data_IF_450817261449
#
_entry.id   IF_450817261449
#
_cell.length_a   1.000
_cell.length_b   1.000
_cell.length_c   1.000
_cell.angle_alpha   90.00
_cell.angle_beta   90.00
_cell.angle_gamma   90.00
#
_symmetry.space_group_name_H-M   'P 1'
#
loop_
_entity.id
_entity.type
_entity.pdbx_description
1 polymer ?
#
# COMPACT_ATOMS: atom_id res chain seq x y z
N UNK A 1 5.39 11.26 -43.00
CA UNK A 1 4.34 11.96 -42.39
C UNK A 1 3.58 11.06 -42.01
N UNK A 2 3.14 10.36 -43.46
CA UNK A 2 1.76 8.94 -42.97
C UNK A 2 2.18 8.27 -42.00
N UNK A 3 2.86 7.27 -41.95
CA UNK A 3 3.26 6.43 -40.90
C UNK A 3 3.28 6.69 -39.38
N UNK A 4 3.85 8.54 -39.15
CA UNK A 4 3.84 8.19 -37.49
C UNK A 4 2.35 8.60 -37.31
N UNK A 5 1.32 9.12 -38.20
CA UNK A 5 0.30 9.79 -38.64
C UNK A 5 -0.62 7.86 -38.27
N UNK A 6 -0.61 7.24 -39.22
CA UNK A 6 -0.75 6.07 -38.51
C UNK A 6 -0.67 5.08 -37.83
N UNK A 7 0.75 5.18 -37.25
CA UNK A 7 0.54 4.79 -35.79
C UNK A 7 0.56 5.51 -34.70
N UNK A 8 0.36 7.19 -34.51
CA UNK A 8 -0.40 7.48 -33.14
C UNK A 8 -1.83 7.19 -33.46
N UNK A 9 -2.83 7.33 -34.50
CA UNK A 9 -4.42 6.42 -34.84
C UNK A 9 -4.01 5.11 -34.27
N UNK A 10 -3.56 4.19 -34.56
CA UNK A 10 -3.02 2.39 -34.08
C UNK A 10 -3.36 2.89 -32.32
N UNK A 11 -2.55 3.86 -32.17
CA UNK A 11 -2.23 3.50 -30.30
C UNK A 11 -3.07 4.61 -29.16
N UNK A 12 -3.88 5.79 -30.30
CA UNK A 12 -5.34 6.02 -29.32
C UNK A 12 -6.14 4.93 -29.39
N UNK A 13 -6.36 3.77 -30.79
CA UNK A 13 -7.51 2.68 -30.56
C UNK A 13 -7.07 1.97 -29.52
N UNK A 14 -5.45 1.58 -29.38
CA UNK A 14 -5.01 1.22 -28.47
C UNK A 14 -5.34 1.40 -27.10
N UNK A 15 -5.45 2.70 -26.74
CA UNK A 15 -5.38 3.52 -25.02
C UNK A 15 -7.37 3.33 -25.18
N UNK A 16 -7.74 3.56 -25.54
CA UNK A 16 -9.27 3.33 -25.86
C UNK A 16 -9.90 1.84 -25.67
N UNK A 17 -8.53 0.69 -26.33
CA UNK A 17 -9.15 -0.77 -25.67
C UNK A 17 -8.79 -0.84 -24.35
N UNK A 18 -7.50 -0.52 -24.12
CA UNK A 18 -7.35 -0.48 -22.65
C UNK A 18 -7.91 -0.08 -21.68
N UNK A 19 -8.42 1.71 -21.72
CA UNK A 19 -9.35 1.67 -21.39
C UNK A 19 -10.94 1.04 -21.06
N UNK A 20 -11.59 0.42 -21.83
CA UNK A 20 -12.57 -0.65 -21.66
C UNK A 20 -12.18 -1.70 -21.26
N UNK A 21 -10.58 -2.19 -21.31
CA UNK A 21 -10.17 -3.59 -20.63
C UNK A 21 -10.46 -3.38 -19.10
N UNK A 22 -9.74 -2.19 -18.74
CA UNK A 22 -9.89 -1.79 -17.01
C UNK A 22 -11.19 -1.42 -16.73
N UNK A 23 -11.82 -0.79 -17.73
CA UNK A 23 -13.49 -0.22 -16.71
C UNK A 23 -14.31 -1.82 -16.98
N UNK A 24 -14.12 -2.64 -17.66
CA UNK A 24 -14.60 -4.67 -17.72
C UNK A 24 -14.32 -5.37 -16.37
N UNK A 25 -12.87 -4.90 -16.44
CA UNK A 25 -12.45 -5.16 -15.00
C UNK A 25 -12.41 -4.80 -13.71
N UNK A 26 -12.76 -3.18 -13.50
CA UNK A 26 -13.48 -2.62 -12.45
C UNK A 26 -15.13 -3.24 -12.22
N UNK A 27 -15.33 -3.56 -13.14
CA UNK A 27 -16.86 -3.30 -12.88
C UNK A 27 -17.44 -5.09 -12.46
N UNK A 28 -16.38 -6.31 -12.88
CA UNK A 28 -16.45 -7.64 -12.88
C UNK A 28 -16.04 -7.55 -11.71
N UNK A 29 -15.02 -6.89 -11.18
CA UNK A 29 -14.80 -7.20 -9.43
C UNK A 29 -14.95 -5.77 -8.65
N UNK A 30 -16.14 -5.44 -8.75
CA UNK A 30 -16.24 -4.21 -7.95
C UNK A 30 -16.04 -4.37 -6.67
N UNK A 31 -16.30 -5.29 -5.99
CA UNK A 31 -16.25 -5.30 -4.67
C UNK A 31 -15.06 -5.89 -4.34
N UNK A 32 -13.96 -6.36 -4.85
CA UNK A 32 -12.74 -6.57 -4.60
C UNK A 32 -11.49 -5.81 -5.12
N UNK A 33 -11.71 -4.73 -5.76
CA UNK A 33 -11.09 -3.50 -5.81
C UNK A 33 -9.74 -3.20 -4.53
N UNK A 34 -8.80 -3.14 -4.59
CA UNK A 34 -8.30 -1.78 -3.65
C UNK A 34 -8.62 -1.32 -2.45
N UNK A 35 -9.08 -0.04 -3.41
CA UNK A 35 -10.29 0.56 -2.61
C UNK A 35 -11.07 0.67 -1.36
N UNK A 36 -12.03 -0.90 -2.31
CA UNK A 36 -12.67 -1.62 -1.07
C UNK A 36 -11.89 -2.67 0.09
N UNK A 37 -10.59 -2.20 0.18
CA UNK A 37 -10.32 -3.20 0.80
C UNK A 37 -10.22 -2.70 2.45
N UNK A 38 -9.96 -1.55 2.61
CA UNK A 38 -10.38 -1.05 3.85
C UNK A 38 -11.63 -0.96 4.36
N UNK A 39 -12.50 -0.87 3.43
CA UNK A 39 -14.18 -0.55 3.77
C UNK A 39 -14.49 -2.80 3.99
N UNK A 40 -13.91 -3.53 3.48
CA UNK A 40 -14.35 -4.51 3.40
C UNK A 40 -14.07 -5.08 5.08
N UNK A 41 -12.69 -4.99 5.40
CA UNK A 41 -12.41 -5.17 6.84
C UNK A 41 -13.18 -4.55 7.45
N UNK A 42 -13.39 -3.37 7.73
CA UNK A 42 -14.31 -2.87 8.70
C UNK A 42 -15.84 -3.40 8.56
N UNK A 43 -16.11 -3.75 7.69
CA UNK A 43 -17.69 -4.72 7.78
C UNK A 43 -17.24 -5.76 7.92
N UNK A 44 -16.15 -6.59 8.06
CA UNK A 44 -16.08 -7.76 8.62
C UNK A 44 -15.72 -7.92 9.58
N UNK A 45 -15.50 -7.33 10.44
CA UNK A 45 -15.12 -7.12 11.93
C UNK A 45 -16.18 -6.20 12.66
N UNK A 46 -16.97 -5.44 12.00
CA UNK A 46 -18.14 -5.28 12.20
C UNK A 46 -19.28 -6.16 12.37
N UNK A 47 -19.19 -7.01 11.43
CA UNK A 47 -20.17 -8.43 10.87
C UNK A 47 -19.76 -9.48 12.05
N UNK A 48 -19.04 -9.85 12.50
CA UNK A 48 -18.45 -10.64 13.33
C UNK A 48 -18.83 -9.78 14.92
N UNK A 49 -18.17 -9.04 15.23
CA UNK A 49 -18.97 -8.84 16.35
C UNK A 49 -20.60 -8.71 16.55
N UNK A 50 -21.34 -8.17 15.48
CA UNK A 50 -22.75 -8.24 15.17
C UNK A 50 -23.07 -10.29 15.56
N UNK A 51 -22.26 -10.91 15.02
CA UNK A 51 -22.34 -12.21 15.04
C UNK A 51 -21.80 -12.86 17.03
N UNK A 52 -20.98 -12.51 17.26
CA UNK A 52 -20.90 -12.73 18.76
C UNK A 52 -21.92 -11.93 19.55
N UNK A 53 -22.75 -10.99 19.56
CA UNK A 53 -24.02 -10.59 20.10
C UNK A 53 -24.71 -11.61 19.74
N UNK A 54 -25.13 -11.98 18.47
CA UNK A 54 -26.15 -12.59 18.50
C UNK A 54 -25.99 -14.05 18.93
N UNK A 55 -24.81 -14.61 18.83
CA UNK A 55 -24.41 -15.72 19.73
C UNK A 55 -24.59 -15.90 20.93
N UNK A 56 -24.12 -14.88 21.87
CA UNK A 56 -24.97 -14.77 23.22
C UNK A 56 -25.81 -14.75 23.61
N UNK A 57 -26.75 -13.98 22.39
CA UNK A 57 -27.91 -13.74 22.91
C UNK A 57 -29.10 -14.83 22.51
N UNK A 58 -28.61 -15.63 21.81
CA UNK A 58 -28.92 -17.21 21.36
C UNK A 58 -28.75 -18.01 22.48
N UNK A 59 -27.69 -18.06 23.50
CA UNK A 59 -26.95 -18.86 24.14
C UNK A 59 -27.95 -18.21 25.68
N UNK A 60 -28.51 -17.30 25.95
CA UNK A 60 -29.13 -16.71 26.95
C UNK A 60 -30.45 -17.15 26.63
N UNK A 61 -30.82 -16.62 25.27
CA UNK A 61 -32.49 -17.72 24.87
C UNK A 61 -32.78 -18.67 25.07
N UNK A 62 -31.88 -19.40 24.93
CA UNK A 62 -32.02 -21.24 25.22
C UNK A 62 -31.96 -21.26 26.50
N UNK A 63 -30.99 -21.30 27.74
CA UNK A 63 -31.07 -20.80 28.90
C UNK A 63 -32.22 -20.68 29.30
N UNK A 64 -32.83 -19.45 28.99
CA UNK A 64 -33.98 -18.61 29.72
C UNK A 64 -34.98 -20.20 29.36
N UNK A 65 -34.75 -20.52 28.23
CA UNK A 65 -36.00 -21.81 27.61
C UNK A 65 -35.93 -22.93 28.51
N UNK A 66 -34.93 -23.01 28.79
CA UNK A 66 -34.46 -24.32 29.40
C UNK A 66 -35.35 -24.11 31.10
N UNK A 67 -34.62 -22.97 31.35
CA UNK A 67 -35.45 -22.44 32.80
C UNK A 67 -36.98 -22.71 32.71
N UNK A 68 -37.57 -21.69 31.83
CA UNK A 68 -39.13 -21.77 31.64
C UNK A 68 -39.77 -23.59 31.47
N UNK A 69 -39.38 -24.39 30.43
CA UNK A 69 -39.61 -25.47 30.42
C UNK A 69 -39.12 -26.28 31.54
N UNK A 70 -38.40 -26.44 32.75
CA UNK A 70 -38.69 -26.96 34.14
C UNK A 70 -39.34 -26.11 35.02
N UNK A 71 -40.18 -25.24 34.68
CA UNK A 71 -40.75 -24.20 35.45
C UNK A 71 -42.41 -24.73 35.35
N UNK A 72 -42.44 -25.35 33.86
CA UNK A 72 -43.66 -25.89 33.48
C UNK A 72 -44.23 -27.18 34.00
N UNK A 73 -42.83 -27.96 34.05
CA UNK A 73 -43.15 -29.33 34.22
C UNK A 73 -43.65 -29.51 35.94
N UNK A 74 -43.40 -27.93 36.49
CA UNK A 74 -43.82 -28.00 38.02
C UNK A 74 -44.83 -27.77 38.37
N UNK A 75 -45.95 -26.89 36.96
CA UNK A 75 -46.95 -26.10 37.07
C UNK A 75 -47.84 -27.55 37.04
N UNK A 76 -49.05 -27.85 37.48
CA UNK A 76 -50.18 -28.70 37.18
C UNK A 76 -50.81 -27.25 35.77
N UNK A 77 -51.14 -27.93 34.64
CA UNK A 77 -51.80 -27.66 33.50
C UNK A 77 -53.00 -26.90 34.36
N UNK A 78 -53.79 -27.99 34.99
CA UNK A 78 -55.13 -27.68 35.50
C UNK A 78 -55.43 -26.88 36.67
N UNK A 79 -56.28 -25.99 36.58
CA UNK A 79 -56.74 -25.31 38.25
C UNK A 79 -57.41 -26.55 38.53
N UNK A 80 -57.62 -26.28 39.50
CA UNK A 80 -58.32 -27.14 41.17
C UNK A 80 -59.61 -26.80 41.03
N UNK A 81 -60.39 -26.97 40.00
CA UNK A 81 -61.49 -26.33 40.29
C UNK A 81 -62.77 -27.11 41.53
N UNK A 82 -63.19 -26.15 42.49
CA UNK A 82 -64.07 -26.68 43.50
C UNK A 82 -65.48 -26.35 42.85
N UNK A 83 -66.40 -27.61 43.08
CA UNK A 83 -68.51 -27.62 42.69
C UNK A 83 -68.61 -26.39 43.42
N UNK A 84 -69.94 -25.71 43.21
CA UNK A 84 -71.00 -25.02 44.00
C UNK A 84 -71.02 -25.62 45.85
N UNK A 85 -71.17 -27.45 45.61
CA UNK A 85 -71.33 -28.22 46.49
C UNK A 85 -69.59 -28.50 47.55
N UNK A 86 -69.38 -27.77 47.21
CA UNK A 86 -67.29 -27.95 47.89
C UNK A 86 -66.87 -29.47 47.65
N UNK A 87 -67.34 -29.79 46.74
CA UNK A 87 -66.52 -31.13 46.35
C UNK A 87 -65.71 -30.57 45.15
N UNK A 88 -64.16 -31.08 44.81
CA UNK A 88 -63.36 -30.86 43.93
C UNK A 88 -63.49 -31.92 42.46
N UNK A 89 -63.68 -31.10 41.82
CA UNK A 89 -63.89 -31.16 40.34
C UNK A 89 -62.34 -31.67 39.61
N UNK A 90 -62.41 -32.86 39.78
CA UNK A 90 -61.03 -33.99 39.54
C UNK A 90 -61.11 -33.92 37.75
N UNK A 91 -59.96 -33.69 37.29
CA UNK A 91 -59.90 -34.03 36.00
C UNK A 91 -60.00 -35.61 36.04
N UNK A 92 -60.26 -36.16 34.27
CA UNK A 92 -61.08 -37.76 34.23
C UNK A 92 -59.91 -38.36 34.57
N UNK A 93 -58.26 -38.29 35.09
CA UNK A 93 -57.22 -39.03 34.83
C UNK A 93 -57.27 -38.97 36.96
N UNK A 94 -57.54 -37.90 37.54
CA UNK A 94 -57.71 -37.92 38.85
C UNK A 94 -59.15 -38.17 39.36
N UNK A 95 -60.22 -38.38 38.30
CA UNK A 95 -61.04 -38.63 39.21
C UNK A 95 -61.43 -40.35 38.75
N UNK A 96 -60.39 -40.77 37.60
CA UNK A 96 -60.58 -42.58 37.56
C UNK A 96 -59.86 -43.26 38.93
N UNK A 97 -58.56 -42.14 39.28
CA UNK A 97 -57.96 -42.69 40.50
C UNK A 97 -58.82 -42.24 41.69
N UNK A 98 -59.63 -41.46 41.50
CA UNK A 98 -60.59 -41.06 42.83
C UNK A 98 -61.66 -42.41 43.38
N UNK A 99 -62.07 -43.14 41.86
CA UNK A 99 -63.18 -43.79 41.57
C UNK A 99 -62.58 -45.41 41.48
N UNK A 100 -61.01 -45.68 41.15
CA UNK A 100 -60.39 -47.17 41.67
C UNK A 100 -60.02 -47.28 42.85
N UNK A 101 -60.12 -46.33 43.52
CA UNK A 101 -59.55 -46.35 45.40
C UNK A 101 -61.00 -46.09 46.34
N UNK A 102 -62.25 -45.47 45.68
CA UNK A 102 -63.53 -46.06 46.07
C UNK A 102 -64.16 -47.16 45.95
N UNK A 103 -63.86 -47.68 44.96
CA UNK A 103 -63.76 -48.99 44.34
C UNK A 103 -63.20 -49.89 45.22
N UNK A 104 -62.13 -50.06 45.20
CA UNK A 104 -61.41 -50.85 46.69
C UNK A 104 -62.08 -50.94 47.67
N UNK A 105 -62.16 -49.47 48.31
CA UNK A 105 -62.95 -49.26 49.68
C UNK A 105 -64.38 -50.08 49.46
N UNK A 106 -65.10 -50.26 48.90
CA UNK A 106 -66.37 -50.74 48.38
C UNK A 106 -66.42 -51.94 48.19
N UNK A 107 -65.70 -52.49 47.52
CA UNK A 107 -64.96 -53.94 47.22
C UNK A 107 -65.15 -54.58 48.43
N UNK A 108 -64.36 -54.34 49.50
CA UNK A 108 -63.66 -54.64 51.04
C UNK A 108 -65.41 -54.92 51.95
N UNK A 109 -66.06 -54.04 51.18
CA UNK A 109 -67.53 -54.08 51.70
C UNK A 109 -68.27 -54.76 51.37
N UNK A 110 -68.29 -54.70 50.76
CA UNK A 110 -69.67 -55.41 49.50
C UNK A 110 -68.95 -56.36 48.38
N UNK A 111 -70.36 -57.18 48.05
CA UNK A 111 -70.02 -58.07 47.12
C UNK A 111 -69.88 -58.06 45.63
N UNK A 112 -68.68 -58.52 44.51
CA UNK A 112 -68.78 -57.94 43.33
C UNK A 112 -70.31 -57.79 42.25
N UNK A 113 -71.65 -57.99 43.01
CA UNK A 113 -72.55 -58.13 42.26
C UNK A 113 -73.86 -57.00 42.65
N UNK A 114 -73.33 -56.54 43.79
CA UNK A 114 -73.83 -55.26 44.75
C UNK A 114 -74.14 -54.43 43.46
N UNK A 115 -74.99 -53.12 43.13
CA UNK A 115 -75.52 -52.35 42.31
C UNK A 115 -74.33 -51.17 42.04
N UNK A 116 -73.71 -50.93 43.91
CA UNK A 116 -72.81 -49.93 43.75
C UNK A 116 -71.02 -49.80 43.03
N UNK A 117 -71.32 -51.28 43.30
CA UNK A 117 -70.23 -51.73 43.04
C UNK A 117 -70.21 -51.57 41.16
N UNK A 118 -70.99 -52.18 40.89
CA UNK A 118 -71.29 -52.11 38.95
C UNK A 118 -71.33 -50.92 38.15
N UNK A 119 -71.66 -50.16 38.95
CA UNK A 119 -72.42 -48.57 38.95
C UNK A 119 -70.57 -48.38 38.68
N UNK A 120 -69.81 -48.57 39.81
CA UNK A 120 -68.65 -47.53 39.54
C UNK A 120 -67.47 -48.46 38.71
N UNK A 121 -67.58 -49.62 38.72
CA UNK A 121 -67.05 -50.12 38.05
C UNK A 121 -67.03 -50.10 36.04
N UNK A 122 -68.68 -49.94 35.73
CA UNK A 122 -68.46 -48.88 34.38
C UNK A 122 -68.61 -47.67 34.36
N UNK A 123 -68.39 -46.80 35.62
CA UNK A 123 -67.88 -45.87 35.45
C UNK A 123 -66.12 -45.88 35.52
N UNK A 124 -65.33 -46.69 35.91
CA UNK A 124 -63.63 -46.73 35.92
C UNK A 124 -63.74 -47.44 34.58
N UNK A 125 -64.34 -48.31 34.18
CA UNK A 125 -64.13 -48.61 32.56
C UNK A 125 -64.26 -47.83 31.54
N UNK A 126 -65.39 -46.95 31.78
CA UNK A 126 -65.83 -46.01 30.95
C UNK A 126 -64.54 -44.99 31.09
N UNK A 127 -64.04 -44.41 32.02
CA UNK A 127 -62.77 -43.71 32.23
C UNK A 127 -61.43 -43.88 31.45
N UNK A 128 -61.68 -45.29 32.24
CA UNK A 128 -60.38 -46.28 31.96
C UNK A 128 -59.99 -46.39 30.03
N UNK A 129 -60.61 -46.26 29.81
CA UNK A 129 -61.26 -46.50 28.06
C UNK A 129 -60.75 -44.90 27.45
N UNK A 130 -61.21 -43.73 28.12
CA UNK A 130 -60.59 -42.67 27.95
C UNK A 130 -59.37 -42.33 28.08
N UNK A 131 -59.49 -42.30 29.24
CA UNK A 131 -57.44 -42.36 29.50
C UNK A 131 -56.55 -42.90 29.00
N UNK A 132 -56.50 -44.04 28.31
CA UNK A 132 -56.06 -45.24 28.08
C UNK A 132 -55.59 -44.72 26.37
N UNK A 133 -56.52 -44.13 25.56
CA UNK A 133 -56.31 -43.49 24.20
C UNK A 133 -55.92 -41.85 24.43
N UNK A 134 -55.74 -41.40 25.74
CA UNK A 134 -54.95 -40.57 25.73
C UNK A 134 -53.48 -40.35 26.16
N UNK A 135 -53.05 -41.32 27.10
CA UNK A 135 -52.15 -41.94 27.65
C UNK A 135 -51.29 -42.38 26.69
N UNK A 136 -51.55 -42.57 25.87
CA UNK A 136 -50.56 -43.04 24.80
C UNK A 136 -49.74 -41.88 24.02
N UNK A 137 -51.20 -41.19 23.58
CA UNK A 137 -50.34 -39.94 23.12
C UNK A 137 -49.65 -38.91 23.82
N UNK A 138 -49.65 -39.14 25.56
CA UNK A 138 -48.90 -37.96 25.98
C UNK A 138 -47.77 -38.83 26.60
N UNK A 139 -47.57 -40.22 26.29
CA UNK A 139 -46.31 -40.94 26.64
C UNK A 139 -45.19 -40.97 25.54
N UNK A 140 -46.22 -40.89 24.38
CA UNK A 140 -45.31 -40.44 23.06
C UNK A 140 -44.73 -39.42 22.81
N UNK A 141 -45.46 -38.21 23.36
CA UNK A 141 -44.90 -36.86 23.62
C UNK A 141 -43.66 -36.74 24.67
N UNK A 142 -44.03 -37.37 25.73
CA UNK A 142 -42.92 -37.86 26.71
C UNK A 142 -41.48 -38.45 26.09
N UNK A 143 -42.11 -38.93 25.64
CA UNK A 143 -40.71 -40.10 24.92
C UNK A 143 -40.21 -38.91 24.24
N UNK A 144 -40.81 -38.35 22.98
CA UNK A 144 -40.34 -37.42 22.28
C UNK A 144 -39.63 -36.08 22.78
N UNK A 145 -39.98 -35.41 24.12
CA UNK A 145 -39.24 -34.64 24.51
C UNK A 145 -37.99 -35.47 25.54
N UNK A 146 -37.93 -36.43 25.89
CA UNK A 146 -37.09 -37.04 26.16
C UNK A 146 -35.94 -37.41 25.44
N UNK A 147 -36.55 -37.94 24.28
CA UNK A 147 -35.40 -38.53 23.24
C UNK A 147 -34.31 -37.03 22.49
N UNK A 148 -35.67 -36.05 22.13
CA UNK A 148 -34.73 -34.63 21.85
C UNK A 148 -33.66 -34.30 23.02
N UNK A 149 -34.13 -34.35 24.45
CA UNK A 149 -33.18 -34.26 25.29
C UNK A 149 -31.60 -35.00 25.35
N UNK A 150 -31.60 -36.01 24.98
CA UNK A 150 -30.87 -36.96 24.69
C UNK A 150 -29.77 -36.73 23.63
N UNK A 151 -30.59 -36.44 22.75
CA UNK A 151 -29.77 -35.52 21.31
C UNK A 151 -29.14 -34.80 21.91
N UNK A 152 -29.42 -33.46 22.97
CA UNK A 152 -29.41 -32.58 22.81
C UNK A 152 -27.70 -32.70 24.01
N UNK A 153 -27.72 -33.60 24.43
CA UNK A 153 -26.39 -33.95 24.83
C UNK A 153 -25.54 -34.65 24.49
N UNK A 154 -26.02 -35.54 23.63
CA UNK A 154 -25.03 -36.20 22.79
C UNK A 154 -24.35 -35.24 21.41
N UNK A 155 -25.10 -34.49 21.23
CA UNK A 155 -24.49 -33.37 19.86
C UNK A 155 -23.59 -32.26 20.58
N UNK A 156 -23.50 -32.06 21.74
CA UNK A 156 -22.54 -31.55 22.84
C UNK A 156 -21.18 -32.48 22.85
N UNK A 157 -20.73 -34.22 23.04
CA UNK A 157 -20.08 -34.81 23.35
C UNK A 157 -19.24 -35.34 22.01
N UNK A 158 -20.83 -35.57 20.96
CA UNK A 158 -20.17 -35.95 19.64
C UNK A 158 -20.30 -35.20 18.36
N UNK A 159 -19.87 -35.43 17.23
CA UNK A 159 -20.28 -35.02 15.86
C UNK A 159 -21.29 -35.24 15.30
N UNK A 160 -22.22 -34.50 14.50
CA UNK A 160 -23.41 -34.89 13.83
C UNK A 160 -23.50 -35.54 12.92
N UNK A 161 -22.35 -36.60 12.72
CA UNK A 161 -21.63 -37.86 11.85
C UNK A 161 -21.71 -39.40 12.54
N UNK A 162 -21.53 -39.31 14.15
CA UNK A 162 -21.28 -39.72 14.76
C UNK A 162 -22.92 -41.10 14.40
N UNK A 163 -22.40 -42.35 14.49
CA UNK A 163 -23.41 -43.13 14.37
C UNK A 163 -25.00 -42.98 15.49
N UNK A 164 -24.86 -42.80 16.76
CA UNK A 164 -25.54 -42.50 17.59
C UNK A 164 -26.53 -41.68 17.35
N UNK A 165 -25.63 -40.70 17.40
CA UNK A 165 -26.62 -39.05 16.96
C UNK A 165 -27.40 -39.10 15.82
N UNK A 166 -26.80 -39.64 14.69
CA UNK A 166 -27.96 -40.35 13.51
C UNK A 166 -28.79 -41.45 13.63
N UNK A 167 -29.04 -42.07 15.11
CA UNK A 167 -29.95 -42.82 15.22
C UNK A 167 -30.98 -42.65 15.94
N UNK A 168 -30.29 -41.45 16.99
CA UNK A 168 -31.42 -41.02 17.94
C UNK A 168 -32.42 -39.78 17.35
N UNK A 169 -31.45 -39.05 15.98
CA UNK A 169 -32.58 -38.18 14.84
C UNK A 169 -33.40 -38.64 14.18
N UNK A 170 -33.12 -39.85 13.89
CA UNK A 170 -33.99 -40.94 12.99
C UNK A 170 -35.52 -41.52 13.82
N UNK A 171 -34.74 -41.39 15.18
CA UNK A 171 -36.02 -41.99 16.50
C UNK A 171 -36.62 -40.89 16.37
N UNK A 172 -36.25 -39.26 16.72
CA UNK A 172 -37.21 -38.23 16.99
C UNK A 172 -37.71 -38.07 15.61
N UNK A 173 -37.22 -38.53 14.80
CA UNK A 173 -38.09 -38.04 13.37
C UNK A 173 -39.60 -38.99 13.06
N UNK A 174 -39.40 -40.18 13.44
CA UNK A 174 -40.13 -41.53 13.41
C UNK A 174 -41.40 -40.99 14.55
N UNK A 175 -40.59 -40.77 15.68
CA UNK A 175 -41.85 -40.17 16.76
C UNK A 175 -42.54 -38.90 16.31
N UNK A 176 -42.07 -37.83 15.51
CA UNK A 176 -42.94 -36.90 15.36
C UNK A 176 -43.77 -37.27 14.13
N UNK A 177 -43.46 -37.89 13.18
CA UNK A 177 -43.73 -38.82 12.33
C UNK A 177 -45.21 -39.39 12.65
N UNK A 178 -44.73 -40.09 14.10
CA UNK A 178 -45.99 -41.13 14.93
C UNK A 178 -47.49 -40.03 15.24
N UNK A 179 -46.87 -39.11 16.24
CA UNK A 179 -47.71 -37.71 16.38
C UNK A 179 -48.30 -37.15 15.31
N UNK A 180 -48.15 -37.16 14.62
CA UNK A 180 -48.28 -36.24 13.07
C UNK A 180 -49.51 -37.51 12.70
N UNK A 181 -49.67 -38.11 12.69
CA UNK A 181 -50.24 -38.91 11.96
C UNK A 181 -51.55 -39.65 12.38
N UNK A 182 -51.42 -38.83 13.93
CA UNK A 182 -52.83 -39.35 14.71
C UNK A 182 -54.17 -38.77 13.97
N UNK A 183 -55.10 -38.82 13.72
CA UNK A 183 -56.25 -38.44 13.40
C UNK A 183 -56.97 -36.99 13.96
N UNK A 184 -57.32 -36.00 12.86
CA UNK A 184 -57.63 -35.08 13.27
C UNK A 184 -58.98 -34.61 14.36
N UNK A 185 -59.67 -35.90 14.06
CA UNK A 185 -61.07 -36.08 15.05
C UNK A 185 -61.03 -36.25 16.24
N UNK A 186 -60.07 -36.72 16.70
CA UNK A 186 -59.11 -36.92 18.01
C UNK A 186 -59.03 -35.52 19.01
N UNK A 187 -58.07 -35.26 17.79
CA UNK A 187 -57.61 -33.69 18.06
C UNK A 187 -58.82 -32.33 18.60
N UNK A 188 -59.39 -32.49 17.49
CA UNK A 188 -60.47 -31.73 18.03
C UNK A 188 -61.45 -31.53 18.96
N UNK A 189 -62.40 -32.79 19.10
CA UNK A 189 -62.95 -32.88 20.12
C UNK A 189 -61.83 -32.98 21.57
N UNK A 190 -61.29 -33.07 21.61
CA UNK A 190 -60.11 -33.21 22.77
C UNK A 190 -59.58 -31.82 23.27
N UNK A 191 -58.94 -31.41 22.38
CA UNK A 191 -58.55 -29.93 22.81
C UNK A 191 -59.45 -28.80 22.87
N UNK A 192 -60.51 -29.25 22.58
CA UNK A 192 -61.92 -28.45 23.16
C UNK A 192 -62.04 -29.18 24.84
N UNK A 193 -61.41 -29.33 25.27
CA UNK A 193 -61.76 -29.60 27.06
C UNK A 193 -60.17 -30.18 27.93
N UNK A 194 -59.02 -29.78 27.13
CA UNK A 194 -57.95 -29.85 28.18
C UNK A 194 -57.15 -28.44 27.57
N UNK A 195 -57.70 -27.18 27.19
CA UNK A 195 -56.89 -26.08 27.21
C UNK A 195 -56.18 -25.54 29.04
N UNK A 196 -55.15 -25.74 29.26
CA UNK A 196 -54.25 -25.40 30.52
C UNK A 196 -55.43 -24.13 30.87
N UNK A 197 -56.23 -24.36 31.92
CA UNK A 197 -57.27 -23.19 32.65
C UNK A 197 -56.48 -22.29 33.80
N UNK A 198 -55.11 -22.65 34.08
CA UNK A 198 -54.23 -22.53 34.89
C UNK A 198 -53.55 -21.29 34.42
N UNK A 199 -54.19 -20.32 34.96
CA UNK A 199 -53.41 -18.70 34.47
C UNK A 199 -51.70 -18.65 34.48
N UNK A 200 -51.07 -19.80 35.66
CA UNK A 200 -49.73 -19.28 36.03
C UNK A 200 -49.14 -20.50 34.90
N UNK A 201 -49.60 -21.51 34.37
CA UNK A 201 -49.06 -22.20 33.46
C UNK A 201 -49.25 -21.36 31.97
N UNK A 202 -50.25 -20.84 31.75
CA UNK A 202 -50.38 -20.09 30.19
C UNK A 202 -49.64 -19.19 30.51
N UNK A 203 -49.17 -18.49 31.25
CA UNK A 203 -48.37 -17.36 31.15
C UNK A 203 -46.65 -18.12 31.25
N UNK A 204 -46.41 -19.09 31.88
CA UNK A 204 -45.03 -19.03 31.48
C UNK A 204 -45.21 -20.48 29.98
N UNK A 205 -46.16 -20.70 29.35
CA UNK A 205 -46.22 -21.54 28.04
C UNK A 205 -46.35 -19.96 26.71
N UNK A 206 -46.74 -19.29 27.19
CA UNK A 206 -46.63 -17.91 26.60
C UNK A 206 -45.45 -17.78 26.42
N UNK A 207 -44.87 -17.08 27.85
CA UNK A 207 -43.30 -16.91 27.66
C UNK A 207 -42.13 -17.71 26.89
N UNK A 208 -42.78 -18.84 26.76
CA UNK A 208 -41.74 -19.73 26.04
C UNK A 208 -41.93 -19.68 24.58
N UNK A 209 -43.25 -19.48 24.24
CA UNK A 209 -43.38 -19.35 22.77
C UNK A 209 -42.64 -18.16 22.27
N UNK A 210 -43.04 -16.88 23.54
CA UNK A 210 -42.42 -15.76 22.72
C UNK A 210 -40.63 -15.89 22.63
N UNK A 211 -39.58 -17.05 23.72
CA UNK A 211 -38.61 -17.17 23.31
C UNK A 211 -38.31 -18.04 21.95
N UNK A 212 -39.54 -19.09 21.89
CA UNK A 212 -38.87 -20.27 20.71
C UNK A 212 -38.96 -19.07 19.34
N UNK A 213 -39.59 -18.05 19.28
CA UNK A 213 -39.79 -17.26 17.94
C UNK A 213 -38.43 -16.31 18.39
N UNK A 214 -38.23 -15.53 19.22
CA UNK A 214 -37.02 -14.97 19.47
C UNK A 214 -35.59 -16.02 18.88
N UNK A 215 -35.60 -17.12 19.28
CA UNK A 215 -34.44 -17.56 18.93
C UNK A 215 -34.46 -18.20 17.59
N UNK A 216 -35.60 -18.58 16.98
CA UNK A 216 -35.83 -18.75 15.25
C UNK A 216 -35.17 -17.44 14.49
N UNK A 217 -35.76 -16.18 14.76
CA UNK A 217 -35.55 -15.26 14.55
C UNK A 217 -34.25 -14.80 14.66
N UNK A 218 -33.35 -15.03 16.09
CA UNK A 218 -31.62 -14.90 15.71
C UNK A 218 -30.95 -15.54 15.07
N UNK A 219 -31.76 -17.21 15.03
CA UNK A 219 -31.12 -18.31 14.10
C UNK A 219 -30.90 -17.81 12.67
N UNK A 220 -32.05 -17.06 12.59
CA UNK A 220 -32.19 -16.60 10.72
C UNK A 220 -31.24 -15.45 10.85
N UNK A 221 -30.90 -14.67 12.10
CA UNK A 221 -30.20 -13.72 11.85
C UNK A 221 -28.50 -13.78 11.70
N UNK A 222 -28.72 -14.86 13.00
CA UNK A 222 -26.87 -15.44 12.47
C UNK A 222 -26.47 -16.13 11.20
N UNK A 223 -27.27 -16.90 10.55
CA UNK A 223 -27.22 -17.45 9.30
C UNK A 223 -27.36 -16.11 7.89
N UNK A 224 -27.54 -15.39 8.55
CA UNK A 224 -27.29 -13.44 7.45
C UNK A 224 -26.08 -13.68 7.71
N UNK A 225 -26.00 -13.30 8.70
CA UNK A 225 -24.25 -12.71 9.04
C UNK A 225 -23.12 -13.42 8.43
N UNK A 226 -23.50 -14.79 9.11
CA UNK A 226 -22.57 -16.32 8.52
C UNK A 226 -22.26 -15.82 6.94
N UNK A 227 -23.35 -15.75 6.17
CA UNK A 227 -23.29 -15.39 4.91
C UNK A 227 -22.46 -14.10 4.27
N UNK A 228 -23.11 -13.08 5.15
CA UNK A 228 -22.01 -12.23 4.96
C UNK A 228 -20.62 -11.80 4.92
N UNK A 229 -20.33 -12.66 6.02
CA UNK A 229 -18.70 -12.68 6.37
C UNK A 229 -18.23 -14.28 5.31
N UNK A 230 -18.45 -14.94 4.92
CA UNK A 230 -18.47 -15.58 3.98
C UNK A 230 -18.08 -14.55 2.21
N UNK A 231 -18.61 -13.85 2.01
CA UNK A 231 -18.90 -13.12 0.96
C UNK A 231 -17.75 -12.55 0.79
N UNK A 232 -17.78 -11.52 2.27
CA UNK A 232 -16.77 -10.49 2.66
C UNK A 232 -15.24 -11.30 2.84
N UNK A 233 -15.36 -12.14 3.25
CA UNK A 233 -14.03 -13.11 3.17
C UNK A 233 -13.27 -13.93 1.91
N UNK A 234 -14.61 -13.85 0.80
CA UNK A 234 -13.99 -14.12 -0.31
C UNK A 234 -13.43 -13.03 -1.11
N UNK A 235 -14.41 -11.60 -0.79
CA UNK A 235 -14.16 -10.28 -1.52
C UNK A 235 -12.03 -10.18 -1.04
N UNK A 236 -12.20 -10.07 -0.02
CA UNK A 236 -10.85 -9.98 0.32
C UNK A 236 -10.04 -11.03 0.31
N UNK A 237 -9.99 -12.14 0.47
CA UNK A 237 -9.08 -13.15 -0.51
C UNK A 237 -8.40 -12.94 -1.85
N UNK A 238 -9.68 -12.45 -2.85
CA UNK A 238 -9.37 -12.25 -3.97
C UNK A 238 -8.88 -10.78 -4.18
N UNK A 239 -8.55 -9.95 -3.18
CA UNK A 239 -8.14 -8.41 -3.76
C UNK A 239 -6.67 -8.59 -3.79
N UNK A 240 -5.71 -8.94 -3.38
CA UNK A 240 -4.35 -9.22 -4.15
C UNK A 240 -4.17 -9.53 -5.17
N UNK A 241 -4.81 -10.35 -6.10
CA UNK A 241 -4.63 -11.31 -7.28
C UNK A 241 -5.76 -9.72 -8.05
N UNK A 242 -6.58 -9.26 -8.04
CA UNK A 242 -7.21 -8.62 -8.25
C UNK A 242 -6.28 -7.17 -8.37
N UNK A 243 -5.83 -6.78 -7.64
CA UNK A 243 -4.94 -5.56 -7.72
C UNK A 243 -3.79 -5.56 -8.78
N UNK A 244 -3.62 -7.35 -8.30
CA UNK A 244 -1.93 -6.80 -9.59
C UNK A 244 -2.94 -7.01 -10.94
N UNK A 245 -3.44 -7.72 -11.38
CA UNK A 245 -3.98 -7.91 -12.20
C UNK A 245 -4.77 -6.18 -13.17
N UNK A 246 -4.84 -5.73 -11.99
CA UNK A 246 -5.32 -3.72 -12.43
C UNK A 246 -4.67 -3.08 -12.68
N UNK A 247 -3.25 -2.93 -11.65
CA UNK A 247 -2.05 -3.02 -11.80
C UNK A 247 -1.16 -2.80 -13.01
N UNK A 248 -1.43 -4.47 -13.49
CA UNK A 248 -0.51 -4.52 -14.75
C UNK A 248 -1.48 -3.91 -16.25
N UNK A 249 -3.04 -3.96 -15.94
CA UNK A 249 -3.75 -3.65 -16.99
C UNK A 249 -3.54 -1.80 -16.76
N UNK A 250 -3.28 -1.28 -15.94
CA UNK A 250 -2.82 -0.05 -15.97
C UNK A 250 -1.94 0.85 -16.21
N UNK A 251 -0.50 -0.61 -15.56
CA UNK A 251 0.80 -0.27 -16.37
C UNK A 251 0.86 -0.26 -18.26
N UNK A 252 0.22 -1.15 -18.47
CA UNK A 252 -0.29 -0.98 -20.21
C UNK A 252 -1.04 -0.17 -20.82
N UNK A 253 -1.58 0.09 -20.39
CA UNK A 253 -2.70 1.88 -20.80
C UNK A 253 -1.38 2.65 -20.38
N UNK A 254 -0.81 3.08 -19.65
CA UNK A 254 0.17 4.54 -19.06
C UNK A 254 1.51 3.95 -20.00
N UNK A 255 2.01 2.83 -20.59
CA UNK A 255 2.70 2.35 -21.38
C UNK A 255 2.07 2.81 -22.99
N UNK A 256 1.18 3.03 -23.26
CA UNK A 256 -0.02 3.10 -24.22
C UNK A 256 0.47 4.49 -24.68
N UNK A 257 -0.16 5.55 -23.63
CA UNK A 257 0.04 6.84 -23.74
C UNK A 257 1.16 7.37 -23.59
N UNK A 258 2.75 7.17 -22.68
CA UNK A 258 4.00 7.54 -22.98
C UNK A 258 3.97 7.02 -24.38
N UNK A 259 4.14 5.96 -25.44
CA UNK A 259 4.47 5.65 -26.39
C UNK A 259 3.40 6.86 -27.65
N UNK A 260 2.37 7.24 -27.40
CA UNK A 260 1.64 7.63 -28.13
C UNK A 260 1.72 9.41 -27.98
N UNK A 261 2.70 9.48 -26.73
CA UNK A 261 3.32 11.20 -26.67
C UNK A 261 4.54 10.98 -27.11
N UNK A 262 5.10 10.49 -26.78
CA UNK A 262 7.02 10.29 -28.13
C UNK A 262 6.29 10.36 -29.32
N UNK A 263 5.28 9.57 -29.56
CA UNK A 263 5.23 9.29 -31.53
C UNK A 263 4.43 10.43 -31.98
N UNK A 264 3.57 11.50 -31.17
CA UNK A 264 3.01 12.69 -31.37
C UNK A 264 4.15 13.76 -31.57
N UNK A 265 5.02 13.87 -30.35
CA UNK A 265 6.26 14.79 -30.26
C UNK A 265 6.95 14.76 -31.75
N UNK A 266 7.44 13.36 -32.27
CA UNK A 266 8.10 13.24 -33.30
C UNK A 266 7.39 13.73 -34.34
N UNK A 267 5.96 13.65 -34.59
CA UNK A 267 5.24 13.71 -35.64
C UNK A 267 4.57 15.25 -35.51
N UNK A 268 4.88 15.81 -34.33
CA UNK A 268 4.26 17.85 -34.88
C UNK A 268 6.54 18.08 -34.95
N UNK A 269 7.10 17.93 -34.51
CA UNK A 269 8.25 18.22 -35.01
C UNK A 269 8.86 17.76 -36.33
N UNK A 270 8.54 16.72 -37.02
CA UNK A 270 8.16 16.36 -38.47
C UNK A 270 7.09 17.27 -39.46
N UNK A 271 6.13 17.41 -38.71
CA UNK A 271 5.03 18.64 -39.19
C UNK A 271 5.85 20.14 -39.16
N UNK A 272 6.58 20.37 -38.60
CA UNK A 272 7.03 21.88 -37.98
C UNK A 272 8.64 21.95 -39.19
N UNK A 273 9.31 20.98 -39.30
CA UNK A 273 9.97 21.00 -40.56
C UNK A 273 9.77 20.63 -42.00
N UNK A 274 8.40 20.01 -42.09
CA UNK A 274 7.98 20.29 -43.41
C UNK A 274 7.14 21.33 -43.59
N UNK A 275 6.77 22.50 -42.67
CA UNK A 275 6.08 23.39 -43.52
C UNK A 275 7.20 24.63 -43.52
N UNK A 276 8.18 24.44 -42.88
CA UNK A 276 9.96 25.23 -42.77
C UNK A 276 10.07 25.04 -44.08
N UNK A 277 10.25 23.67 -44.29
CA UNK A 277 11.00 23.68 -46.09
C UNK A 277 9.45 24.01 -47.12
N UNK A 278 8.43 23.87 -46.94
CA UNK A 278 7.73 24.03 -48.09
C UNK A 278 6.86 24.96 -48.19
N UNK A 279 7.29 26.28 -46.60
CA UNK A 279 7.78 27.94 -46.48
C UNK A 279 8.93 28.63 -47.16
N UNK A 280 9.93 27.85 -47.43
CA UNK A 280 10.70 27.86 -47.85
C UNK A 280 12.06 29.28 -47.25
N UNK A 281 11.58 28.57 -45.46
CA UNK A 281 12.03 29.51 -44.55
C UNK A 281 12.95 28.91 -43.62
N UNK A 282 13.05 27.82 -44.05
CA UNK A 282 14.47 27.26 -43.56
C UNK A 282 15.41 28.17 -44.74
N UNK A 283 16.71 28.83 -44.01
CA UNK A 283 17.80 29.34 -44.59
C UNK A 283 18.43 28.33 -45.48
N UNK A 284 18.11 28.58 -46.51
CA UNK A 284 19.29 27.47 -47.52
C UNK A 284 20.46 28.27 -47.58
N UNK A 285 21.72 27.22 -46.81
CA UNK A 285 22.90 27.92 -47.01
C UNK A 285 23.79 28.00 -48.34
N UNK A 286 23.33 29.32 -48.93
CA UNK A 286 24.58 29.77 -49.80
C UNK A 286 25.86 30.30 -49.27
N UNK A 287 26.93 29.39 -50.54
CA UNK A 287 27.80 29.90 -49.32
C UNK A 287 28.12 31.42 -50.65
N UNK A 288 28.10 32.62 -49.79
CA UNK A 288 28.42 33.84 -50.29
C UNK A 288 29.74 33.87 -50.11
N UNK A 289 30.67 33.55 -49.54
CA UNK A 289 31.98 33.90 -49.13
C UNK A 289 32.92 32.90 -48.78
N UNK A 290 33.61 32.69 -49.46
CA UNK A 290 34.77 31.10 -49.05
C UNK A 290 35.99 32.07 -48.11
N UNK A 291 36.13 30.93 -46.73
CA UNK A 291 37.34 31.19 -45.81
C UNK A 291 38.58 32.31 -46.44
N UNK A 292 38.30 33.42 -46.18
CA UNK A 292 39.89 34.05 -46.60
C UNK A 292 40.77 34.26 -45.00
N UNK A 293 42.74 33.67 -46.00
CA UNK A 293 43.23 33.61 -44.69
C UNK A 293 43.72 35.05 -43.97
N UNK A 294 43.91 34.82 -42.88
CA UNK A 294 44.37 36.19 -42.25
C UNK A 294 45.61 37.07 -42.96
N UNK A 295 45.28 38.19 -42.95
CA UNK A 295 46.65 38.95 -43.30
C UNK A 295 47.38 39.28 -41.87
N UNK A 296 47.41 38.96 -41.33
CA UNK A 296 47.74 39.43 -39.99
C UNK A 296 47.92 38.22 -38.77
N UNK A 297 49.33 37.94 -38.61
CA UNK A 297 49.61 36.35 -37.35
C UNK A 297 48.58 37.43 -36.34
N UNK A 298 47.39 36.35 -35.87
CA UNK A 298 46.26 36.19 -34.65
C UNK A 298 47.09 35.72 -33.08
N UNK A 299 48.73 34.53 -33.04
CA UNK A 299 49.40 34.60 -32.68
C UNK A 299 50.81 34.13 -32.84
N UNK A 300 51.95 34.29 -32.29
CA UNK A 300 51.61 35.36 -31.11
C UNK A 300 52.21 36.96 -31.20
N UNK A 301 51.65 38.09 -29.86
CA UNK A 301 51.56 39.19 -30.24
C UNK A 301 53.21 39.58 -29.95
N UNK A 302 53.96 39.93 -31.42
CA UNK A 302 55.31 40.14 -31.10
C UNK A 302 55.65 41.24 -30.96
N UNK A 303 55.01 42.36 -30.69
CA UNK A 303 55.25 43.67 -29.90
C UNK A 303 55.56 43.50 -28.56
N UNK A 304 54.60 42.80 -27.81
CA UNK A 304 54.40 42.06 -26.70
C UNK A 304 55.80 41.30 -25.89
N UNK A 305 56.37 40.64 -26.83
CA UNK A 305 57.32 39.76 -26.23
C UNK A 305 58.35 41.05 -26.84
N UNK A 306 59.11 41.64 -27.90
CA UNK A 306 59.90 42.98 -27.74
C UNK A 306 59.87 43.32 -26.40
N UNK A 307 58.63 43.98 -25.93
CA UNK A 307 58.66 44.76 -24.77
C UNK A 307 59.57 43.77 -24.03
N UNK A 308 58.86 42.64 -23.51
CA UNK A 308 59.15 42.27 -22.04
C UNK A 308 60.60 41.98 -22.38
N UNK A 309 61.16 41.30 -23.54
CA UNK A 309 62.65 41.05 -23.31
C UNK A 309 63.37 41.81 -23.24
N UNK A 310 62.85 43.28 -23.67
CA UNK A 310 63.77 44.27 -23.36
C UNK A 310 63.81 44.64 -21.57
N UNK A 311 62.81 44.75 -21.12
CA UNK A 311 62.44 44.65 -19.85
C UNK A 311 63.39 43.71 -18.93
N UNK A 312 63.10 42.34 -19.09
CA UNK A 312 64.15 41.29 -18.81
C UNK A 312 65.82 41.60 -19.15
N UNK A 313 65.76 42.14 -20.19
CA UNK A 313 67.22 42.23 -20.29
C UNK A 313 67.76 43.25 -19.64
N UNK A 314 66.81 44.52 -19.22
CA UNK A 314 67.51 45.44 -17.84
C UNK A 314 67.64 44.77 -16.30
N UNK A 315 66.80 44.08 -16.47
CA UNK A 315 66.41 43.23 -15.15
C UNK A 315 67.58 42.39 -14.70
N UNK A 316 67.96 41.71 -16.01
CA UNK A 316 69.21 40.78 -15.85
C UNK A 316 70.03 41.34 -15.95
N UNK A 317 70.68 42.23 -16.30
CA UNK A 317 71.68 43.20 -16.59
C UNK A 317 72.10 44.00 -15.05
N UNK A 318 71.28 44.53 -14.61
CA UNK A 318 70.92 44.92 -12.96
C UNK A 318 71.14 43.77 -12.12
N UNK A 319 70.72 42.64 -12.11
CA UNK A 319 70.73 41.72 -11.07
C UNK A 319 71.78 40.69 -11.33
N UNK A 320 73.02 40.99 -12.24
CA UNK A 320 74.15 40.11 -12.23
C UNK A 320 74.98 41.49 -11.90
N UNK A 321 74.92 42.47 -11.92
CA UNK A 321 75.43 43.86 -11.93
C UNK A 321 75.89 43.97 -10.09
N UNK A 322 74.21 43.68 -9.65
CA UNK A 322 74.44 43.38 -8.01
C UNK A 322 75.13 42.25 -7.44
N UNK A 323 74.42 41.04 -8.45
CA UNK A 323 75.43 40.12 -7.87
C UNK A 323 77.03 39.89 -7.69
N UNK A 324 77.41 40.49 -8.76
CA UNK A 324 78.81 40.47 -8.87
C UNK A 324 79.46 41.72 -7.23
N UNK A 325 78.68 42.54 -7.59
CA UNK A 325 79.39 43.55 -6.44
C UNK A 325 79.14 42.78 -5.55
N UNK A 326 77.79 41.79 -4.91
CA UNK A 326 77.83 41.31 -3.23
C UNK A 326 78.87 40.35 -3.20
N UNK A 327 79.30 39.97 -4.66
CA UNK A 327 80.61 38.91 -4.60
C UNK A 327 81.75 39.71 -4.49
N UNK A 328 81.75 40.86 -4.49
CA UNK A 328 82.78 41.36 -4.16
C UNK A 328 83.51 42.22 -3.25
N UNK A 329 84.00 41.15 -2.07
CA UNK A 329 84.65 41.04 -1.04
C UNK A 329 85.91 42.73 -1.36
N UNK A 330 86.29 42.74 -2.18
CA UNK A 330 87.68 43.89 -2.52
C UNK A 330 86.83 45.41 -1.75
N UNK A 331 88.59 45.61 -0.97
CA UNK A 331 87.78 46.95 -0.24
C UNK A 331 88.28 47.90 -1.48
N UNK A 332 87.23 48.22 -1.67
CA UNK A 332 87.70 50.01 -2.94
C UNK A 332 87.85 50.98 -2.11
N UNK A 333 88.70 51.39 -1.63
CA UNK A 333 88.81 52.84 -0.79
C UNK A 333 88.63 53.08 0.58
N UNK A 334 89.34 54.55 0.84
CA UNK A 334 89.52 55.03 2.03
C UNK A 334 88.19 54.75 3.10
N UNK A 335 87.19 54.98 2.56
CA UNK A 335 85.63 54.67 3.67
C UNK A 335 85.31 53.46 3.78
N UNK A 336 85.58 52.49 2.56
CA UNK A 336 85.55 50.95 3.22
C UNK A 336 86.63 50.49 4.16
N UNK A 337 87.43 50.99 4.16
CA UNK A 337 88.53 50.57 5.44
C UNK A 337 88.25 51.74 6.90
N UNK A 338 88.31 52.45 6.98
CA UNK A 338 87.03 53.27 7.86
C UNK A 338 85.96 52.83 8.63
N UNK A 339 85.19 52.12 8.02
CA UNK A 339 83.89 51.45 8.05
C UNK A 339 84.53 50.06 8.64
N UNK A 340 85.23 49.68 8.54
CA UNK A 340 86.05 47.95 8.86
C UNK A 340 87.10 48.26 10.09
N UNK A 341 87.60 49.26 10.42
CA UNK A 341 88.92 49.84 11.37
C UNK A 341 88.37 50.10 12.53
N UNK A 342 87.80 51.23 12.16
CA UNK A 342 86.97 51.99 13.18
C UNK A 342 87.89 53.46 13.71
N UNK A 343 89.08 53.79 12.84
CA UNK A 343 90.42 54.00 12.82
C UNK A 343 90.35 55.12 11.77
N UNK A 344 90.96 56.49 11.48
CA UNK A 344 90.48 57.11 9.98
C UNK A 344 92.42 57.13 9.99
N UNK A 345 92.69 56.83 8.19
CA UNK A 345 93.94 56.51 7.66
C UNK A 345 94.57 57.88 7.95
N UNK A 346 95.68 57.77 8.32
CA UNK A 346 96.09 58.80 8.72
C UNK A 346 97.20 59.42 6.92
N UNK A 347 96.97 58.74 5.90
CA UNK A 347 97.75 59.38 4.62
C UNK A 347 97.01 57.74 3.85
N UNK A 348 96.90 58.48 2.90
CA UNK A 348 96.59 58.08 1.24
C UNK A 348 97.69 58.06 0.52
N UNK A 349 98.30 56.78 0.01
CA UNK A 349 99.11 57.03 -1.06
C UNK A 349 98.25 56.71 -2.53
N UNK A 350 98.40 58.10 -3.42
CA UNK A 350 97.89 57.51 -4.95
C UNK A 350 98.44 56.49 -5.55
N UNK A 351 97.75 55.94 -6.18
CA UNK A 351 97.91 54.45 -6.99
C UNK A 351 99.01 54.92 -8.36
N UNK A 352 100.06 54.55 -8.55
CA UNK A 352 100.92 54.95 -9.26
C UNK A 352 100.89 53.79 -10.30
N UNK A 353 100.58 53.85 -11.76
CA UNK A 353 100.58 53.09 -12.68
C UNK A 353 101.61 52.47 -13.11
N UNK A 354 101.91 51.48 -13.16
CA UNK A 354 102.84 50.63 -13.97
C UNK A 354 102.86 50.75 -15.21
N UNK A 355 103.72 50.69 -16.32
CA UNK A 355 103.09 49.78 -17.76
C UNK A 355 102.52 48.61 -18.00
N UNK A 356 102.63 47.93 -16.86
CA UNK A 356 101.82 46.28 -17.23
C UNK A 356 100.38 46.82 -16.95
N UNK A 357 99.76 47.93 -16.04
CA UNK A 357 98.68 47.96 -15.56
C UNK A 357 97.70 48.72 -16.54
N UNK A 358 98.51 50.06 -17.40
CA UNK A 358 98.26 50.47 -18.48
C UNK A 358 97.98 49.52 -19.84
N UNK A 359 98.48 48.39 -19.74
CA UNK A 359 98.52 47.50 -20.83
C UNK A 359 97.39 46.99 -20.46
N UNK A 360 97.49 45.93 -19.05
CA UNK A 360 96.29 45.54 -18.83
C UNK A 360 94.47 46.21 -18.91
N UNK A 361 94.88 47.97 -18.37
CA UNK A 361 93.44 48.50 -18.69
C UNK A 361 92.83 48.74 -20.52
N UNK A 362 94.39 48.64 -21.22
CA UNK A 362 93.83 49.12 -22.68
C UNK A 362 93.48 47.69 -22.85
N UNK A 363 93.96 46.15 -23.05
CA UNK A 363 93.27 44.91 -23.32
C UNK A 363 91.85 44.83 -22.32
N UNK A 364 91.69 44.97 -21.12
CA UNK A 364 90.03 45.04 -20.48
C UNK A 364 89.19 46.42 -21.76
N UNK A 365 89.70 47.55 -21.48
CA UNK A 365 88.89 48.36 -22.44
C UNK A 365 88.88 47.72 -24.24
N UNK A 366 89.55 46.84 -24.38
CA UNK A 366 89.46 46.63 -25.69
C UNK A 366 88.41 45.28 -26.11
N UNK A 367 88.62 44.24 -24.76
CA UNK A 367 87.45 43.32 -24.44
C UNK A 367 85.99 43.35 -24.65
N UNK A 368 86.23 45.03 -23.54
CA UNK A 368 84.82 45.12 -23.45
C UNK A 368 84.39 45.79 -24.51
N UNK A 369 84.95 46.45 -25.66
CA UNK A 369 84.39 46.75 -26.84
C UNK A 369 83.80 46.18 -27.99
N UNK A 370 84.77 44.73 -27.58
CA UNK A 370 84.87 43.72 -28.66
C UNK A 370 83.32 42.87 -28.20
N UNK A 371 83.43 42.91 -26.67
CA UNK A 371 81.71 42.26 -26.42
C UNK A 371 80.69 42.91 -26.93
N UNK A 372 80.48 44.51 -26.85
CA UNK A 372 79.96 45.55 -27.29
C UNK A 372 79.25 45.27 -28.82
N UNK A 373 80.42 44.99 -29.36
CA UNK A 373 80.47 44.99 -31.37
C UNK A 373 79.64 43.37 -31.10
N UNK A 374 79.97 42.53 -30.34
CA UNK A 374 79.89 41.05 -30.62
C UNK A 374 78.45 41.51 -30.71
N UNK A 375 78.12 41.64 -29.29
CA UNK A 375 76.42 42.20 -29.11
C UNK A 375 75.67 42.54 -29.45
N UNK A 376 75.90 43.22 -30.67
CA UNK A 376 75.04 44.04 -31.53
C UNK A 376 74.87 43.21 -33.11
N UNK A 377 75.89 42.73 -33.11
CA UNK A 377 75.84 41.64 -34.27
C UNK A 377 74.77 40.30 -34.05
N UNK A 378 74.89 39.94 -32.75
CA UNK A 378 74.14 39.21 -32.30
C UNK A 378 72.74 39.36 -32.24
N UNK A 379 72.57 39.91 -32.04
CA UNK A 379 71.00 41.14 -32.24
C UNK A 379 70.63 41.29 -33.50
N UNK A 380 71.36 41.76 -34.36
CA UNK A 380 71.10 42.17 -35.46
C UNK A 380 70.70 40.49 -36.49
N UNK A 381 71.64 39.56 -35.81
CA UNK A 381 71.61 38.12 -36.48
C UNK A 381 70.02 37.84 -36.08
N UNK A 382 70.04 37.95 -35.15
CA UNK A 382 68.95 37.19 -34.17
C UNK A 382 67.36 37.96 -34.84
N UNK A 383 67.50 39.19 -35.06
CA UNK A 383 66.35 39.95 -35.34
C UNK A 383 65.86 39.42 -37.11
N UNK A 384 66.89 39.06 -37.81
CA UNK A 384 67.22 38.38 -39.08
C UNK A 384 66.69 37.30 -39.55
N UNK A 385 66.82 36.22 -38.51
CA UNK A 385 66.33 35.01 -38.33
C UNK A 385 64.73 34.62 -38.23
N UNK A 386 64.60 35.80 -36.54
CA UNK A 386 63.38 34.83 -36.05
C UNK A 386 62.57 36.24 -36.39
N UNK A 387 62.79 36.76 -36.98
CA UNK A 387 61.47 38.36 -36.76
C UNK A 387 60.89 38.81 -38.51
N UNK A 388 61.79 39.48 -39.35
CA UNK A 388 61.97 39.65 -40.73
C UNK A 388 63.25 39.54 -41.21
N UNK A 389 64.02 39.20 -42.01
CA UNK A 389 64.70 39.29 -43.15
C UNK A 389 65.29 40.94 -43.40
N UNK A 390 66.65 41.33 -43.23
CA UNK A 390 66.99 42.00 -42.98
C UNK A 390 66.64 43.28 -44.22
N UNK A 391 66.23 42.65 -45.40
CA UNK A 391 66.80 43.16 -46.84
C UNK A 391 64.90 43.72 -46.48
N UNK A 392 63.82 42.79 -46.43
CA UNK A 392 62.68 43.51 -45.86
C UNK A 392 62.31 44.30 -44.83
N UNK A 393 63.12 44.65 -43.46
CA UNK A 393 62.74 45.67 -42.51
C UNK A 393 63.70 47.28 -43.97
N UNK A 394 64.70 46.77 -44.37
CA UNK A 394 65.17 48.08 -45.22
C UNK A 394 64.48 48.96 -45.98
N UNK A 395 63.90 47.39 -46.92
CA UNK A 395 62.47 47.81 -47.57
C UNK A 395 61.29 49.02 -47.07
N UNK A 396 61.13 47.85 -45.91
CA UNK A 396 59.98 48.62 -45.53
C UNK A 396 60.09 50.32 -44.92
N UNK A 397 61.54 50.45 -44.59
CA UNK A 397 61.82 52.04 -44.04
C UNK A 397 61.89 52.82 -44.85
N UNK A 398 62.61 52.07 -46.37
CA UNK A 398 62.72 53.14 -47.54
C UNK A 398 61.39 53.78 -47.81
N UNK A 399 60.10 52.02 -48.18
CA UNK A 399 58.80 52.97 -48.25
C UNK A 399 58.43 53.99 -47.56
N UNK A 400 58.34 53.41 -46.08
CA UNK A 400 58.24 54.75 -45.11
C UNK A 400 58.53 56.29 -45.32
N UNK A 401 59.99 56.21 -45.24
CA UNK A 401 60.81 57.38 -45.82
C UNK A 401 60.21 58.20 -47.04
N UNK A 402 60.12 57.08 -47.94
CA UNK A 402 58.84 57.75 -48.97
C UNK A 402 58.08 58.45 -49.02
N UNK A 403 57.29 57.83 -47.91
CA UNK A 403 55.91 57.82 -47.91
C UNK A 403 56.39 59.32 -46.77
N UNK A 404 57.07 59.94 -46.05
CA UNK A 404 57.10 60.57 -45.35
C UNK A 404 57.97 62.27 -45.83
N UNK A 405 58.31 61.85 -47.46
CA UNK A 405 59.00 62.68 -48.36
C UNK A 405 57.56 63.68 -49.32
N UNK A 406 56.92 62.55 -49.76
CA UNK A 406 55.90 62.55 -50.90
C UNK A 406 54.21 63.28 -49.85
N UNK A 407 54.48 63.44 -48.44
CA UNK A 407 53.50 64.26 -47.63
C UNK A 407 54.28 65.66 -47.26
#
# INVERSE_FOLDING_TARGET
>A
YSFLTDETSKLEDKIVLSSKKIAKFKEKFANSLPEMLALNLSMLNRTESELDSVDSELRALRERQFYLQSQLTQINPLTNMRSATGEPILDPASRLKALESEFVSLSARYSSKHPDIVKIQREIEGLRQFTNQGTNAEEQAKALTTKRGEYSMLVEKYSENHPDVISLKLQIESLEASIAALPPEAIEKQVMTLQPDNPAYIAVQTQLKTIATEIVSNEARKKRLDKKMDNLDKQISMSPQVEKNFNELTREKQSEIGRFQDIKARQMEAEIGQQLENERKGESFILIDPAQFPEKPIKPNRIAIILLSFIFSIAVGLGVALLKEVMDDSIRGVVNISKLLTEAPLAVIPIIYNTIDLQRQKRNNRIMLGSVIGSIIAVTLLIHVFWTPLDVLWFRGLRKAQNVIDI
#
